data_IF_533690373353
#
_entry.id   IF_533690373353
#
_cell.length_a   1.000
_cell.length_b   1.000
_cell.length_c   1.000
_cell.angle_alpha   90.00
_cell.angle_beta   90.00
_cell.angle_gamma   90.00
#
_symmetry.space_group_name_H-M   'P 1'
#
loop_
_entity.id
_entity.type
_entity.pdbx_description
1 polymer ?
#
# COMPACT_ATOMS: atom_id res chain seq x y z
N UNK A 1 -51.92 -41.77 -38.10
CA UNK A 1 -50.96 -41.52 -37.33
C UNK A 1 -50.46 -40.16 -37.72
N UNK A 2 -49.76 -40.01 -36.85
CA UNK A 2 -48.79 -38.56 -36.69
C UNK A 2 -49.50 -37.46 -37.37
N UNK A 3 -49.32 -35.78 -36.99
CA UNK A 3 -48.84 -35.19 -35.72
C UNK A 3 -49.92 -33.84 -35.43
N UNK A 4 -49.96 -33.00 -34.57
CA UNK A 4 -48.93 -31.93 -34.30
C UNK A 4 -49.91 -31.08 -33.53
N UNK A 5 -48.41 -30.20 -33.10
CA UNK A 5 -49.06 -29.83 -31.84
C UNK A 5 -49.15 -27.72 -31.83
N UNK A 6 -49.74 -27.37 -31.09
CA UNK A 6 -50.36 -25.93 -30.84
C UNK A 6 -50.05 -24.94 -29.59
N UNK A 7 -49.19 -24.70 -28.64
CA UNK A 7 -48.50 -23.38 -28.50
C UNK A 7 -49.77 -22.02 -28.00
N UNK A 8 -49.86 -21.88 -26.71
CA UNK A 8 -50.61 -20.65 -26.52
C UNK A 8 -49.47 -19.88 -25.34
N UNK A 9 -49.54 -18.61 -26.01
CA UNK A 9 -48.88 -17.53 -25.12
C UNK A 9 -49.96 -16.60 -25.50
N UNK A 10 -50.18 -15.75 -23.96
CA UNK A 10 -50.53 -14.92 -24.03
C UNK A 10 -50.30 -13.09 -23.36
N UNK A 11 -49.97 -12.37 -23.88
CA UNK A 11 -49.52 -10.99 -23.42
C UNK A 11 -51.16 -10.21 -23.02
N UNK A 12 -50.75 -9.20 -21.79
CA UNK A 12 -51.15 -8.24 -22.03
C UNK A 12 -50.94 -6.69 -21.25
N UNK A 13 -50.86 -5.57 -22.19
CA UNK A 13 -49.81 -4.20 -21.78
C UNK A 13 -50.59 -3.24 -20.70
N UNK A 14 -50.08 -2.66 -19.97
CA UNK A 14 -49.71 -1.08 -19.66
C UNK A 14 -50.61 -0.09 -19.61
N UNK A 15 -50.56 0.40 -18.73
CA UNK A 15 -51.25 1.96 -19.00
C UNK A 15 -50.39 3.12 -18.11
N UNK A 16 -50.34 4.02 -18.71
CA UNK A 16 -49.18 4.93 -18.88
C UNK A 16 -50.57 6.12 -17.98
N UNK A 17 -50.48 7.26 -17.11
CA UNK A 17 -50.95 8.48 -16.54
C UNK A 17 -50.01 9.72 -16.42
N UNK A 18 -49.85 10.40 -16.88
CA UNK A 18 -49.52 11.36 -16.70
C UNK A 18 -50.07 12.81 -15.78
N UNK A 19 -48.96 13.78 -15.70
CA UNK A 19 -48.97 15.48 -15.25
C UNK A 19 -49.98 15.70 -13.88
N UNK A 20 -49.46 16.10 -12.84
CA UNK A 20 -49.16 17.57 -13.61
C UNK A 20 -48.23 18.24 -11.86
N UNK A 21 -47.60 19.34 -12.27
CA UNK A 21 -46.63 20.19 -10.67
C UNK A 21 -47.61 21.52 -10.23
N UNK A 22 -47.68 21.45 -8.75
CA UNK A 22 -48.22 22.32 -8.06
C UNK A 22 -47.20 23.64 -8.03
N UNK A 23 -47.02 25.07 -8.66
CA UNK A 23 -46.10 26.02 -7.47
C UNK A 23 -47.25 26.78 -7.38
N UNK A 24 -46.75 27.69 -6.43
CA UNK A 24 -47.93 28.74 -5.29
C UNK A 24 -46.92 28.66 -4.07
N UNK A 25 -46.18 29.19 -3.69
CA UNK A 25 -46.28 31.21 -2.97
C UNK A 25 -46.59 31.63 -1.94
N UNK A 26 -45.98 31.59 -0.70
CA UNK A 26 -46.18 32.95 0.09
C UNK A 26 -44.43 33.44 0.50
N UNK A 27 -44.35 35.01 0.75
CA UNK A 27 -43.31 35.51 0.76
C UNK A 27 -43.67 35.86 2.66
N UNK A 28 -41.93 36.14 3.09
CA UNK A 28 -42.65 37.49 4.15
C UNK A 28 -42.13 36.94 5.57
N UNK A 29 -40.88 37.26 6.19
CA UNK A 29 -40.72 38.46 6.85
C UNK A 29 -39.28 38.41 6.85
N UNK A 30 -39.01 39.82 6.70
CA UNK A 30 -37.74 40.33 6.71
C UNK A 30 -37.72 40.91 8.56
N UNK A 31 -36.46 40.85 8.54
CA UNK A 31 -35.95 41.93 10.27
C UNK A 31 -34.93 41.48 10.17
N UNK A 32 -34.33 42.61 10.18
CA UNK A 32 -32.81 43.15 10.18
C UNK A 32 -32.57 43.13 11.21
N UNK A 33 -31.37 42.65 12.47
CA UNK A 33 -30.78 43.73 13.03
C UNK A 33 -29.06 42.88 12.84
N UNK A 34 -28.05 44.63 12.52
CA UNK A 34 -26.87 44.29 12.69
C UNK A 34 -26.44 44.23 14.26
N UNK A 35 -26.10 43.74 13.97
CA UNK A 35 -24.10 43.68 15.49
C UNK A 35 -23.58 43.10 15.24
N UNK A 36 -22.44 44.59 14.93
CA UNK A 36 -21.26 44.67 14.81
C UNK A 36 -20.51 44.31 15.87
N UNK A 37 -19.59 43.56 15.35
CA UNK A 37 -18.46 42.14 15.96
C UNK A 37 -16.73 42.78 15.55
N UNK A 38 -16.12 43.57 16.20
CA UNK A 38 -15.19 44.18 15.89
C UNK A 38 -14.46 43.18 15.61
N UNK A 39 -13.24 43.59 14.40
CA UNK A 39 -11.78 42.70 14.22
C UNK A 39 -11.09 42.98 15.23
N UNK A 40 -10.28 41.80 15.91
CA UNK A 40 -9.32 42.23 17.01
C UNK A 40 -8.63 41.22 15.98
N UNK A 41 -7.27 42.21 15.42
CA UNK A 41 -6.31 41.43 14.76
C UNK A 41 -5.06 40.74 15.91
N UNK A 42 -5.36 39.76 15.83
CA UNK A 42 -4.03 38.78 16.99
C UNK A 42 -2.95 38.86 15.71
N UNK A 43 -1.92 39.06 15.62
CA UNK A 43 -0.41 38.79 15.26
C UNK A 43 0.00 37.85 15.79
N UNK A 44 -0.09 36.46 15.40
CA UNK A 44 0.43 35.58 15.75
C UNK A 44 2.38 35.33 15.58
N UNK A 45 3.14 35.63 15.36
CA UNK A 45 4.73 34.92 15.07
C UNK A 45 4.21 33.54 15.24
N UNK A 46 4.56 32.85 14.55
CA UNK A 46 4.59 31.60 14.23
C UNK A 46 6.55 31.40 14.37
N UNK A 47 7.34 30.33 15.41
CA UNK A 47 8.10 30.30 15.43
C UNK A 47 8.92 29.45 14.24
N UNK A 48 9.71 29.83 13.43
CA UNK A 48 9.90 28.92 12.07
C UNK A 48 11.02 27.38 13.07
N UNK A 49 10.53 26.30 12.83
CA UNK A 49 11.50 25.39 13.88
C UNK A 49 12.20 24.90 12.24
N UNK A 50 13.21 25.03 12.86
CA UNK A 50 14.08 24.66 11.34
C UNK A 50 14.80 23.11 11.84
N UNK A 51 14.51 21.97 11.40
CA UNK A 51 15.10 21.11 12.00
C UNK A 51 16.52 20.61 12.11
N UNK A 52 16.97 20.98 13.25
CA UNK A 52 18.72 20.55 13.49
C UNK A 52 18.91 18.91 13.55
N UNK A 53 19.42 19.16 11.71
CA UNK A 53 20.02 17.35 11.95
C UNK A 53 21.00 17.09 12.23
N UNK A 54 20.93 16.31 13.89
CA UNK A 54 22.29 16.03 14.61
C UNK A 54 22.96 15.00 13.99
N UNK A 55 23.84 15.08 13.17
CA UNK A 55 24.72 14.04 12.15
C UNK A 55 25.42 14.10 13.30
N UNK A 56 26.12 12.47 13.82
CA UNK A 56 26.83 12.01 15.02
C UNK A 56 28.55 12.23 14.08
N UNK A 57 29.53 12.81 13.66
CA UNK A 57 30.34 12.30 13.36
C UNK A 57 30.90 10.71 13.36
N UNK A 58 30.77 10.09 12.64
CA UNK A 58 31.98 8.18 12.63
C UNK A 58 32.96 8.76 12.55
N UNK A 59 33.55 8.32 13.23
CA UNK A 59 35.70 8.91 13.28
C UNK A 59 36.02 6.97 12.50
N UNK A 60 35.85 7.01 11.43
CA UNK A 60 36.84 6.44 10.84
C UNK A 60 38.43 6.71 10.95
N UNK A 61 39.19 6.04 11.53
CA UNK A 61 40.86 6.44 11.90
C UNK A 61 41.18 5.34 10.82
N UNK A 62 41.47 5.51 9.61
CA UNK A 62 42.22 4.87 8.70
C UNK A 62 43.82 5.75 8.49
N UNK A 63 44.70 4.64 9.10
CA UNK A 63 45.99 5.06 9.39
C UNK A 63 47.08 5.18 8.43
N UNK A 64 47.37 6.76 8.44
CA UNK A 64 48.39 7.36 7.19
C UNK A 64 49.51 6.89 6.89
N UNK A 65 49.40 6.01 5.90
CA UNK A 65 51.17 5.69 5.60
C UNK A 65 51.40 6.99 4.43
N UNK A 66 52.72 7.67 5.28
CA UNK A 66 53.01 8.96 5.28
C UNK A 66 54.19 8.42 4.17
N UNK A 67 53.75 8.44 2.81
CA UNK A 67 55.02 8.29 1.95
C UNK A 67 55.26 9.57 0.89
N UNK A 68 56.19 10.35 2.23
CA UNK A 68 56.71 11.78 1.49
C UNK A 68 58.26 11.55 2.36
N UNK A 69 59.42 10.86 1.81
CA UNK A 69 60.81 10.91 1.69
C UNK A 69 61.41 11.26 0.60
N UNK A 70 62.12 12.59 0.54
CA UNK A 70 62.56 12.67 -0.11
C UNK A 70 64.24 12.43 -0.31
N UNK A 71 64.89 11.25 -0.90
CA UNK A 71 66.12 11.77 -1.08
C UNK A 71 66.53 12.39 -2.45
N UNK A 72 67.49 13.01 -2.33
CA UNK A 72 68.49 13.52 -3.21
C UNK A 72 69.81 12.62 -3.69
N UNK A 73 69.56 12.24 -4.61
CA UNK A 73 71.08 11.71 -5.57
C UNK A 73 71.70 10.50 -5.24
N UNK A 74 71.74 9.79 -6.58
CA UNK A 74 72.76 9.02 -7.17
C UNK A 74 72.49 8.51 -8.68
N UNK A 75 73.29 8.87 -9.74
CA UNK A 75 72.55 8.35 -10.98
C UNK A 75 72.94 7.06 -11.25
N UNK A 76 72.81 6.54 -11.98
CA UNK A 76 73.32 5.19 -12.56
C UNK A 76 72.79 3.79 -11.69
N UNK A 77 72.23 3.48 -12.37
CA UNK A 77 71.56 1.50 -12.90
C UNK A 77 70.57 1.71 -13.50
N UNK A 78 70.10 1.03 -14.66
CA UNK A 78 68.72 0.53 -15.33
C UNK A 78 68.50 -1.14 -14.70
N UNK A 79 67.22 -1.37 -14.08
CA UNK A 79 66.77 -2.54 -14.13
C UNK A 79 65.24 -2.74 -13.99
N UNK A 80 65.07 -3.30 -15.60
CA UNK A 80 63.76 -3.91 -16.09
C UNK A 80 63.13 -4.57 -14.95
N UNK A 81 61.93 -4.35 -14.55
CA UNK A 81 61.11 -5.55 -13.67
C UNK A 81 59.47 -5.28 -13.60
N UNK A 82 59.25 -6.38 -14.71
CA UNK A 82 57.89 -6.35 -14.44
C UNK A 82 57.53 -7.31 -13.69
N UNK A 83 56.20 -6.59 -13.15
CA UNK A 83 55.59 -8.18 -12.09
C UNK A 83 54.10 -7.57 -13.13
N UNK A 84 53.91 -8.74 -13.70
CA UNK A 84 52.59 -9.14 -14.27
C UNK A 84 51.31 -9.74 -12.57
N UNK A 85 50.52 -8.30 -12.85
CA UNK A 85 49.33 -8.96 -11.98
C UNK A 85 48.13 -8.71 -12.52
N UNK A 86 47.34 -10.34 -12.29
CA UNK A 86 46.90 -11.18 -12.94
C UNK A 86 45.46 -11.18 -11.87
N UNK A 87 44.63 -10.46 -11.97
CA UNK A 87 42.89 -10.54 -11.25
C UNK A 87 42.68 -11.06 -9.74
N UNK A 88 42.01 -9.69 -9.46
CA UNK A 88 40.56 -10.26 -9.67
C UNK A 88 39.77 -8.84 -9.04
N UNK A 89 38.66 -8.26 -9.53
CA UNK A 89 37.75 -7.62 -9.32
C UNK A 89 36.89 -8.14 -8.16
N UNK A 90 37.00 -7.56 -6.58
CA UNK A 90 36.56 -7.55 -5.43
C UNK A 90 35.16 -7.20 -6.21
N UNK A 91 33.92 -7.96 -6.33
CA UNK A 91 32.49 -7.17 -6.24
C UNK A 91 32.27 -6.74 -4.80
N UNK A 92 32.63 -5.50 -4.74
CA UNK A 92 32.28 -4.73 -3.36
C UNK A 92 30.69 -5.22 -3.58
N UNK A 93 30.04 -5.81 -2.81
CA UNK A 93 28.36 -5.48 -2.55
C UNK A 93 28.27 -4.08 -2.45
N UNK A 94 27.00 -3.82 -3.14
CA UNK A 94 26.85 -2.60 -3.84
C UNK A 94 25.85 -2.25 -2.50
N UNK A 95 26.13 -1.80 -1.27
CA UNK A 95 25.57 -1.24 -0.09
C UNK A 95 24.84 -0.20 -0.76
N UNK A 96 23.63 -0.26 -1.38
CA UNK A 96 22.73 0.66 -1.44
C UNK A 96 22.56 0.83 0.03
N UNK A 97 22.58 2.56 0.39
CA UNK A 97 22.02 2.95 1.36
C UNK A 97 19.95 2.84 1.36
N UNK A 98 19.82 1.56 2.26
CA UNK A 98 18.40 1.28 2.39
C UNK A 98 18.32 2.49 3.31
N UNK A 99 17.76 3.78 2.38
CA UNK A 99 16.87 4.73 2.88
C UNK A 99 15.40 4.41 3.47
N UNK A 100 15.40 4.17 4.18
CA UNK A 100 14.02 4.22 4.77
C UNK A 100 13.02 5.19 5.28
N UNK A 101 13.00 5.46 4.14
CA UNK A 101 12.49 6.88 4.54
C UNK A 101 10.71 6.38 5.03
N UNK A 102 10.45 6.32 6.47
CA UNK A 102 9.45 6.33 7.37
C UNK A 102 8.50 7.37 6.47
N UNK A 103 7.71 6.56 5.18
CA UNK A 103 6.91 7.43 4.29
C UNK A 103 5.31 7.66 5.03
N UNK A 104 5.16 7.14 6.38
CA UNK A 104 3.70 7.03 7.07
C UNK A 104 3.78 8.09 7.80
N UNK A 105 3.30 9.74 8.00
CA UNK A 105 3.28 10.20 8.64
C UNK A 105 1.96 10.27 9.12
N UNK A 106 1.75 10.79 10.52
CA UNK A 106 0.52 10.72 11.17
C UNK A 106 -0.67 11.07 10.31
N UNK A 107 -1.68 10.15 9.65
CA UNK A 107 -2.96 10.00 9.19
C UNK A 107 -3.92 10.89 9.70
N UNK A 108 -3.19 12.19 9.36
CA UNK A 108 -4.38 13.66 10.01
C UNK A 108 -5.67 13.67 8.80
N UNK A 109 -6.35 12.68 9.23
CA UNK A 109 -7.82 12.71 8.32
C UNK A 109 -8.22 13.88 8.86
N UNK A 110 -8.37 14.82 9.02
CA UNK A 110 -9.53 16.10 9.20
C UNK A 110 -10.62 16.18 7.55
N UNK A 111 -11.31 15.06 8.28
CA UNK A 111 -12.65 15.01 7.50
C UNK A 111 -13.61 15.83 8.13
N UNK A 112 -13.45 17.67 7.24
CA UNK A 112 -14.46 18.20 7.17
C UNK A 112 -15.55 18.11 6.52
N UNK A 113 -16.35 16.89 7.03
CA UNK A 113 -17.83 16.51 6.71
C UNK A 113 -19.05 17.59 7.72
N UNK A 114 -20.39 16.64 6.87
CA UNK A 114 -21.32 17.22 7.48
C UNK A 114 -21.38 17.03 8.70
N UNK A 115 -22.39 17.34 9.75
CA UNK A 115 -22.60 17.12 11.29
C UNK A 115 -23.17 15.61 11.11
N UNK A 116 -22.01 14.60 11.97
CA UNK A 116 -22.23 12.61 11.47
C UNK A 116 -23.53 12.94 13.15
N UNK A 117 -23.90 13.89 13.80
CA UNK A 117 -24.53 13.52 15.19
C UNK A 117 -25.89 13.42 15.04
N UNK A 118 -26.35 13.47 13.41
CA UNK A 118 -28.33 13.65 13.38
C UNK A 118 -28.17 12.81 11.81
N UNK A 119 -28.89 11.81 11.36
CA UNK A 119 -29.34 11.54 9.77
C UNK A 119 -30.29 10.56 10.01
N UNK A 120 -30.39 10.21 8.91
CA UNK A 120 -31.24 9.34 8.46
C UNK A 120 -30.46 7.52 8.13
N UNK A 121 -31.07 6.29 8.94
CA UNK A 121 -30.86 4.90 9.10
C UNK A 121 -31.29 4.13 8.33
N UNK A 122 -30.82 3.16 7.98
CA UNK A 122 -31.22 1.98 7.02
C UNK A 122 -30.66 0.81 8.03
N UNK A 123 -31.25 -0.14 7.82
CA UNK A 123 -30.85 -1.62 8.73
C UNK A 123 -31.65 -2.99 8.29
N UNK A 124 -30.70 -4.16 7.86
CA UNK A 124 -30.97 -5.28 7.66
C UNK A 124 -30.64 -6.17 8.69
N UNK A 125 -31.44 -7.54 9.08
CA UNK A 125 -31.09 -8.02 9.94
C UNK A 125 -30.46 -9.81 9.49
N UNK A 126 -29.91 -9.85 9.47
CA UNK A 126 -29.22 -11.09 8.95
C UNK A 126 -28.55 -12.14 9.93
N UNK A 127 -29.18 -13.06 10.55
CA UNK A 127 -29.17 -14.21 11.56
C UNK A 127 -28.92 -13.26 12.70
N UNK A 128 -27.92 -13.10 13.79
CA UNK A 128 -27.34 -12.58 15.07
C UNK A 128 -26.94 -11.33 14.78
N UNK A 129 -26.79 -10.74 13.20
CA UNK A 129 -25.90 -9.31 13.39
C UNK A 129 -27.19 -8.37 12.61
N UNK A 130 -26.96 -7.19 12.74
CA UNK A 130 -27.82 -5.75 12.30
C UNK A 130 -26.98 -5.04 11.51
N UNK A 131 -26.59 -5.12 10.47
CA UNK A 131 -26.03 -3.47 8.96
C UNK A 131 -27.00 -2.72 10.20
N UNK A 132 -25.82 -1.68 10.00
CA UNK A 132 -26.99 -0.69 9.78
C UNK A 132 -26.34 0.54 8.68
N UNK A 133 -26.67 1.06 7.93
CA UNK A 133 -25.98 2.25 7.36
C UNK A 133 -26.84 3.64 7.86
N UNK A 134 -25.64 4.34 8.61
CA UNK A 134 -25.78 5.61 8.43
C UNK A 134 -26.02 6.79 7.59
N UNK A 135 -26.88 7.74 7.37
CA UNK A 135 -26.93 8.85 6.11
C UNK A 135 -26.90 9.97 7.05
N UNK A 136 -25.98 11.06 6.61
CA UNK A 136 -25.85 12.47 7.14
C UNK A 136 -25.85 13.51 6.03
N UNK A 137 -25.88 14.91 5.96
CA UNK A 137 -25.54 15.30 4.72
C UNK A 137 -27.04 16.45 4.88
N UNK A 138 -26.21 17.46 3.83
CA UNK A 138 -26.60 18.63 2.99
C UNK A 138 -26.44 18.88 1.53
N UNK A 139 -26.88 19.50 0.85
CA UNK A 139 -26.81 19.60 -0.40
C UNK A 139 -25.53 19.79 -1.50
N UNK A 140 -24.62 20.03 -0.42
CA UNK A 140 -23.36 20.01 -0.69
C UNK A 140 -22.22 18.76 -0.76
N UNK A 141 -22.40 18.32 0.48
CA UNK A 141 -21.78 17.47 1.12
C UNK A 141 -22.71 15.66 1.58
N UNK A 142 -22.55 14.97 1.29
CA UNK A 142 -23.03 13.44 1.67
C UNK A 142 -21.97 12.09 2.32
N UNK A 143 -22.72 12.24 3.65
CA UNK A 143 -22.25 11.20 3.86
C UNK A 143 -22.79 10.30 4.29
N UNK A 144 -22.12 8.80 3.97
CA UNK A 144 -22.74 7.25 4.79
C UNK A 144 -21.71 6.39 4.99
N UNK A 145 -21.89 5.72 6.30
CA UNK A 145 -21.16 4.36 6.96
C UNK A 145 -22.07 3.75 7.03
N UNK A 146 -21.79 2.42 6.70
CA UNK A 146 -22.45 1.09 7.13
C UNK A 146 -21.57 0.41 8.59
N UNK A 147 -21.98 -0.06 9.52
CA UNK A 147 -21.82 -1.04 10.57
C UNK A 147 -22.19 -1.90 10.66
N UNK A 148 -21.60 -3.10 11.17
CA UNK A 148 -22.15 -4.49 11.70
C UNK A 148 -22.32 -4.36 13.16
N UNK A 149 -23.69 -4.55 13.57
CA UNK A 149 -23.81 -4.89 14.71
C UNK A 149 -23.92 -6.15 15.72
N UNK A 150 -24.22 -6.13 16.91
CA UNK A 150 -24.71 -8.10 17.29
C UNK A 150 -26.21 -7.11 17.89
N UNK A 151 -27.30 -8.16 16.83
CA UNK A 151 -28.63 -8.23 17.37
C UNK A 151 -29.03 -8.35 18.66
N UNK A 152 -28.31 -8.43 19.49
CA UNK A 152 -28.55 -8.74 20.51
C UNK A 152 -28.29 -7.48 21.26
N UNK A 153 -27.54 -6.46 21.00
CA UNK A 153 -27.63 -4.98 21.51
C UNK A 153 -28.65 -4.12 21.37
N UNK A 154 -29.86 -4.68 20.47
CA UNK A 154 -31.05 -4.24 20.35
C UNK A 154 -32.25 -4.78 20.71
N UNK A 155 -32.26 -5.29 21.84
CA UNK A 155 -33.32 -5.66 22.53
C UNK A 155 -35.13 -5.32 22.08
N UNK A 156 -34.88 -4.45 22.35
CA UNK A 156 -35.99 -3.69 21.80
C UNK A 156 -36.41 -3.38 20.51
N UNK A 157 -36.55 -4.26 19.29
CA UNK A 157 -36.49 -3.41 18.37
C UNK A 157 -38.18 -3.00 17.66
N UNK A 158 -37.94 -1.82 17.39
CA UNK A 158 -40.04 -1.70 16.90
C UNK A 158 -40.56 -1.81 15.63
N UNK A 159 -41.26 -3.42 15.57
CA UNK A 159 -41.72 -4.05 14.27
C UNK A 159 -43.07 -4.12 13.95
N UNK A 160 -43.34 -3.25 12.85
CA UNK A 160 -44.83 -3.26 12.44
C UNK A 160 -45.28 -1.55 12.85
N UNK A 161 -44.50 -0.91 13.63
CA UNK A 161 -44.93 0.31 14.11
C UNK A 161 -43.82 1.60 14.52
N UNK A 162 -44.02 2.25 14.55
CA UNK A 162 -42.50 4.05 14.76
C UNK A 162 -42.79 3.54 16.26
N UNK A 163 -41.13 3.93 16.47
CA UNK A 163 -40.94 3.14 17.67
C UNK A 163 -39.52 3.88 17.78
N UNK A 164 -38.56 3.59 18.99
CA UNK A 164 -37.39 4.13 19.47
C UNK A 164 -36.79 3.02 20.13
N UNK A 165 -35.51 3.25 19.37
CA UNK A 165 -34.33 2.38 20.57
C UNK A 165 -33.02 2.32 20.35
N UNK A 166 -32.85 2.76 21.44
CA UNK A 166 -31.18 3.14 21.79
C UNK A 166 -29.64 2.01 21.51
N UNK A 167 -28.28 2.65 21.61
CA UNK A 167 -27.16 2.08 21.84
C UNK A 167 -26.39 2.96 22.36
N UNK A 168 -25.89 2.44 23.27
CA UNK A 168 -24.83 3.09 24.53
C UNK A 168 -24.04 2.39 24.38
N UNK A 169 -22.72 2.75 24.00
CA UNK A 169 -21.23 2.68 24.62
C UNK A 169 -20.42 3.78 25.28
N UNK A 170 -19.70 3.48 25.68
CA UNK A 170 -18.59 4.36 26.46
C UNK A 170 -18.94 5.75 26.16
N UNK A 171 -18.58 6.23 24.97
CA UNK A 171 -18.19 7.42 23.90
C UNK A 171 -19.73 8.18 23.50
N UNK A 172 -20.58 7.96 24.12
CA UNK A 172 -21.91 8.48 23.99
C UNK A 172 -23.25 7.54 23.63
N UNK A 173 -24.34 8.00 23.03
CA UNK A 173 -25.48 7.23 22.67
C UNK A 173 -25.85 7.33 21.58
N UNK A 174 -26.53 6.88 21.02
CA UNK A 174 -27.14 6.82 19.95
C UNK A 174 -28.64 6.26 19.41
N UNK A 175 -29.55 7.65 20.08
CA UNK A 175 -31.10 7.25 19.51
C UNK A 175 -31.62 6.77 18.24
N UNK A 176 -32.54 5.83 18.08
CA UNK A 176 -32.96 5.88 16.89
C UNK A 176 -34.55 5.32 16.75
N UNK A 177 -34.92 6.50 15.86
CA UNK A 177 -36.40 6.38 16.17
C UNK A 177 -36.78 5.92 14.35
N UNK A 178 -37.74 4.71 14.26
CA UNK A 178 -38.16 4.68 12.92
C UNK A 178 -39.20 3.70 13.17
N UNK A 179 -39.34 2.36 12.51
CA UNK A 179 -39.87 1.47 12.00
C UNK A 179 -39.25 0.12 11.82
N UNK A 180 -39.19 -1.21 11.90
CA UNK A 180 -38.88 -2.72 11.46
C UNK A 180 -40.06 -3.18 10.29
N UNK A 181 -40.18 -3.46 9.60
CA UNK A 181 -41.09 -4.19 8.47
C UNK A 181 -40.13 -5.52 8.02
N UNK A 182 -40.56 -6.86 8.89
CA UNK A 182 -39.95 -7.72 8.77
C UNK A 182 -38.18 -7.48 8.98
N UNK A 183 -37.30 -8.11 8.58
CA UNK A 183 -35.76 -7.76 8.92
C UNK A 183 -35.43 -6.56 8.22
N UNK A 184 -36.15 -5.89 7.88
CA UNK A 184 -35.74 -4.11 7.16
C UNK A 184 -36.16 -3.24 7.98
N UNK A 185 -35.22 -2.23 8.12
CA UNK A 185 -35.57 -1.01 9.13
C UNK A 185 -34.80 0.01 8.15
N UNK A 186 -36.08 1.41 9.04
CA UNK A 186 -35.12 2.65 8.48
C UNK A 186 -35.88 4.24 9.33
N UNK A 187 -35.40 4.83 9.11
CA UNK A 187 -35.35 6.24 10.20
C UNK A 187 -34.47 6.62 10.26
N UNK A 188 -34.30 7.73 11.86
CA UNK A 188 -33.67 9.03 12.11
C UNK A 188 -32.74 8.59 13.14
N UNK A 189 -31.54 9.24 13.63
CA UNK A 189 -30.77 8.72 14.22
C UNK A 189 -30.50 10.05 15.00
N UNK A 190 -30.06 10.05 16.25
CA UNK A 190 -29.60 11.41 17.51
C UNK A 190 -28.55 10.71 17.96
N UNK A 191 -27.01 11.24 17.76
CA UNK A 191 -26.09 10.79 18.65
C UNK A 191 -25.58 12.37 19.61
N UNK A 192 -25.48 11.48 20.85
CA UNK A 192 -25.15 12.67 22.25
C UNK A 192 -24.30 11.69 22.61
N UNK A 193 -22.90 12.77 22.12
CA UNK A 193 -21.53 12.69 22.79
C UNK A 193 -21.77 12.50 24.29
N UNK A 194 -20.29 11.46 24.91
CA UNK A 194 -20.27 11.46 26.43
C UNK A 194 -19.18 12.53 26.56
N UNK A 195 -18.97 13.54 27.82
CA UNK A 195 -18.36 14.41 27.36
C UNK A 195 -17.38 14.42 28.40
N UNK A 196 -17.56 13.54 29.21
CA UNK A 196 -16.68 12.63 30.61
C UNK A 196 -16.00 11.63 30.04
N UNK A 197 -16.46 10.80 28.37
CA UNK A 197 -15.25 9.92 27.77
C UNK A 197 -14.37 11.05 27.26
N UNK A 198 -14.49 12.19 26.06
CA UNK A 198 -13.85 13.02 25.53
C UNK A 198 -12.75 13.49 26.22
N UNK A 199 -13.08 14.12 27.45
CA UNK A 199 -12.05 14.47 28.70
C UNK A 199 -11.23 13.08 28.81
N UNK A 200 -11.29 12.03 29.09
CA UNK A 200 -10.76 11.11 29.43
C UNK A 200 -9.80 10.42 27.91
N UNK A 201 -10.42 10.50 27.32
CA UNK A 201 -9.26 10.50 25.93
C UNK A 201 -8.31 11.76 25.52
N UNK A 202 -8.54 12.71 26.00
CA UNK A 202 -7.80 14.15 26.41
C UNK A 202 -6.95 14.07 27.15
N UNK A 203 -7.34 13.62 28.41
CA UNK A 203 -6.28 13.48 29.23
C UNK A 203 -5.17 12.32 29.45
N UNK A 204 -5.52 11.35 28.47
CA UNK A 204 -4.46 10.08 28.50
C UNK A 204 -3.56 10.15 27.39
N UNK A 205 -3.19 11.60 26.75
CA UNK A 205 -2.16 11.84 25.95
C UNK A 205 -2.04 11.59 24.60
N UNK A 206 -3.45 11.42 24.06
CA UNK A 206 -3.85 11.52 22.58
C UNK A 206 -3.87 13.11 22.14
N UNK A 207 -2.98 13.27 21.02
CA UNK A 207 -2.84 14.39 20.47
C UNK A 207 -4.19 14.52 19.20
N UNK A 208 -4.67 15.86 18.45
CA UNK A 208 -5.64 15.79 17.86
C UNK A 208 -6.78 15.65 18.66
N UNK A 209 -7.28 15.43 19.57
CA UNK A 209 -8.51 15.19 19.58
C UNK A 209 -9.46 16.46 19.67
N UNK A 210 -10.15 16.41 18.58
CA UNK A 210 -11.38 17.07 18.25
C UNK A 210 -12.78 16.77 18.67
N UNK A 211 -14.06 17.64 19.14
CA UNK A 211 -14.87 17.25 19.34
C UNK A 211 -16.26 16.23 18.22
N UNK A 212 -15.71 16.29 16.73
CA UNK A 212 -15.70 15.64 15.37
C UNK A 212 -15.24 14.49 15.67
N UNK A 213 -14.05 14.13 16.51
CA UNK A 213 -13.80 12.68 17.18
C UNK A 213 -15.34 11.75 17.83
N UNK A 214 -15.98 12.31 18.49
CA UNK A 214 -16.93 11.69 19.60
C UNK A 214 -17.55 10.46 18.80
N UNK A 215 -18.39 11.07 17.31
CA UNK A 215 -19.04 9.89 16.84
C UNK A 215 -17.73 8.62 16.25
N UNK A 216 -16.79 8.66 15.71
CA UNK A 216 -15.99 8.03 15.48
C UNK A 216 -15.36 6.98 16.30
N UNK A 217 -14.99 7.57 17.64
CA UNK A 217 -15.25 7.16 19.09
C UNK A 217 -15.49 6.06 18.80
N UNK A 218 -17.52 6.57 19.05
CA UNK A 218 -18.83 5.38 19.14
C UNK A 218 -18.95 4.51 18.32
N UNK A 219 -18.42 4.55 17.01
CA UNK A 219 -18.37 3.93 15.88
C UNK A 219 -17.76 2.77 15.72
N UNK A 220 -16.25 2.92 16.35
CA UNK A 220 -15.09 1.56 16.38
C UNK A 220 -15.43 1.12 18.05
N UNK A 221 -16.36 1.65 18.56
CA UNK A 221 -16.25 0.86 20.16
C UNK A 221 -15.29 1.44 21.28
N UNK A 222 -14.80 2.33 21.32
CA UNK A 222 -13.37 2.60 21.66
C UNK A 222 -13.73 3.07 23.19
N UNK A 223 -13.09 2.04 23.93
CA UNK A 223 -12.82 1.81 25.43
C UNK A 223 -11.63 2.56 26.32
N UNK A 224 -12.56 2.96 27.25
CA UNK A 224 -11.38 3.40 28.60
C UNK A 224 -10.33 2.01 28.52
N UNK A 225 -10.67 0.67 29.00
CA UNK A 225 -9.66 -0.50 28.92
C UNK A 225 -8.70 -0.86 27.47
N UNK A 226 -9.15 -0.12 26.41
CA UNK A 226 -8.28 -0.30 24.89
C UNK A 226 -6.85 0.99 25.44
N UNK A 227 -7.89 2.08 25.59
CA UNK A 227 -6.82 3.22 25.89
C UNK A 227 -5.52 2.46 26.65
N UNK A 228 -6.18 2.32 27.76
CA UNK A 228 -5.14 1.58 29.15
C UNK A 228 -4.15 0.70 28.40
N UNK A 229 -4.95 -0.88 27.75
CA UNK A 229 -4.47 -1.29 27.10
C UNK A 229 -3.03 -0.99 25.81
N UNK A 230 -3.38 0.00 24.86
CA UNK A 230 -2.23 0.86 24.29
C UNK A 230 -1.53 1.31 24.70
N UNK A 231 -1.59 2.30 26.35
CA UNK A 231 -0.49 2.96 27.20
C UNK A 231 0.24 1.74 27.91
N UNK A 232 -0.32 0.94 28.20
CA UNK A 232 0.61 -0.24 29.04
C UNK A 232 1.56 -0.92 27.84
N UNK A 233 1.09 -0.93 26.55
CA UNK A 233 2.13 -1.77 25.87
C UNK A 233 3.20 -0.39 24.90
N UNK A 234 2.60 0.77 25.31
CA UNK A 234 3.76 2.02 24.90
C UNK A 234 3.53 2.65 24.21
N UNK A 235 2.11 2.66 23.84
CA UNK A 235 1.20 3.82 23.08
C UNK A 235 0.77 4.76 23.44
N UNK A 236 1.81 6.25 23.63
CA UNK A 236 1.11 7.00 24.88
C UNK A 236 0.74 8.22 24.09
N UNK A 237 1.72 8.40 22.73
CA UNK A 237 1.14 9.59 22.56
C UNK A 237 1.49 9.42 20.58
N UNK A 238 -0.44 8.97 20.65
CA UNK A 238 -0.80 8.52 19.46
C UNK A 238 -2.01 9.78 19.14
N UNK A 239 -1.98 9.67 17.39
CA UNK A 239 -3.18 10.86 17.30
C UNK A 239 -4.19 10.57 17.16
N UNK A 240 -5.41 10.97 17.36
CA UNK A 240 -6.83 10.37 17.59
C UNK A 240 -6.84 10.21 16.28
N UNK A 241 -7.05 10.33 15.15
CA UNK A 241 -6.72 9.17 14.07
C UNK A 241 -6.38 8.11 14.08
N UNK A 242 -4.77 8.13 14.60
CA UNK A 242 -4.57 6.53 14.63
C UNK A 242 -4.96 5.54 16.25
N UNK A 243 -5.55 6.37 17.01
CA UNK A 243 -6.10 5.66 17.67
C UNK A 243 -7.49 5.15 17.26
N UNK A 244 -8.35 5.74 16.08
CA UNK A 244 -9.42 5.57 15.85
C UNK A 244 -8.70 3.96 15.00
N UNK A 245 -7.97 4.75 14.13
CA UNK A 245 -7.62 3.43 13.27
C UNK A 245 -7.24 1.88 13.63
N UNK A 246 -6.05 2.19 15.06
CA UNK A 246 -5.95 0.90 15.79
C UNK A 246 -7.23 -0.09 15.98
N UNK A 247 -8.33 0.93 16.78
CA UNK A 247 -9.49 0.17 17.27
C UNK A 247 -10.33 -0.14 15.99
N UNK A 248 -10.53 0.07 15.34
CA UNK A 248 -11.15 -0.03 14.12
C UNK A 248 -10.64 -1.46 13.50
N UNK A 249 -9.17 -2.01 13.50
CA UNK A 249 -8.32 -2.64 12.80
C UNK A 249 -7.89 -3.51 14.05
N UNK A 250 -9.02 -3.31 14.87
CA UNK A 250 -8.33 -4.57 16.25
C UNK A 250 -7.05 -4.98 16.62
N UNK A 251 -6.12 -3.66 16.88
CA UNK A 251 -4.83 -3.64 16.67
C UNK A 251 -4.69 -4.12 18.64
N UNK A 252 -5.16 -5.27 19.06
CA UNK A 252 -4.89 -5.37 20.56
C UNK A 252 -3.60 -5.52 21.55
N UNK A 253 -3.28 -6.42 22.67
CA UNK A 253 -1.73 -6.72 23.44
C UNK A 253 -1.98 -7.72 22.49
N UNK A 254 -2.25 -9.01 22.23
CA UNK A 254 -2.15 -10.15 21.79
C UNK A 254 -0.73 -10.07 20.23
N UNK A 255 -1.72 -9.14 19.19
CA UNK A 255 -1.16 -9.05 18.21
C UNK A 255 0.30 -7.94 18.12
N UNK A 256 0.00 -7.07 19.03
CA UNK A 256 1.47 -6.36 19.35
C UNK A 256 2.47 -7.25 20.12
N UNK A 257 2.45 -7.85 20.94
CA UNK A 257 3.30 -9.00 22.05
C UNK A 257 3.86 -9.88 20.87
N UNK A 258 2.70 -10.12 20.12
CA UNK A 258 3.47 -11.31 19.13
C UNK A 258 4.66 -10.71 18.27
N UNK A 259 4.73 -9.70 17.37
CA UNK A 259 5.68 -9.17 16.97
C UNK A 259 6.14 -9.04 18.08
N UNK A 260 6.51 -8.37 18.79
CA UNK A 260 8.04 -8.20 19.63
C UNK A 260 8.51 -9.55 20.60
N UNK A 261 7.43 -10.61 20.61
CA UNK A 261 7.99 -12.30 20.85
C UNK A 261 8.97 -12.57 19.46
N UNK A 262 9.00 -11.69 18.45
CA UNK A 262 9.94 -12.40 17.23
C UNK A 262 11.03 -11.36 16.72
N UNK A 263 10.93 -10.14 17.79
CA UNK A 263 12.41 -9.14 17.80
C UNK A 263 11.89 -7.47 17.52
N UNK A 264 10.48 -7.51 16.59
CA UNK A 264 10.37 -6.62 16.02
C UNK A 264 9.84 -5.37 17.60
N UNK A 265 10.75 -4.91 18.72
CA UNK A 265 10.43 -4.30 19.75
C UNK A 265 9.51 -3.06 19.79
N UNK A 266 10.43 -2.29 18.79
CA UNK A 266 9.98 -0.80 18.45
C UNK A 266 9.54 0.04 17.28
N UNK A 267 7.88 -0.92 17.49
CA UNK A 267 6.92 -0.50 16.17
C UNK A 267 5.93 0.74 16.57
N UNK A 268 6.54 1.94 15.39
CA UNK A 268 5.77 3.07 15.94
C UNK A 268 4.06 2.53 15.20
N UNK A 269 3.13 3.22 15.35
CA UNK A 269 1.52 2.64 15.52
C UNK A 269 1.26 2.68 13.94
N UNK A 270 1.62 3.55 13.36
CA UNK A 270 1.47 3.39 11.89
C UNK A 270 2.02 2.34 11.01
N UNK A 271 2.75 1.76 11.67
CA UNK A 271 3.46 0.20 11.33
C UNK A 271 2.27 -0.80 12.16
N UNK A 272 1.96 -0.59 13.05
CA UNK A 272 1.32 -1.75 13.36
C UNK A 272 -0.24 -1.68 12.88
N UNK A 273 -0.97 -0.35 12.23
CA UNK A 273 -1.91 0.01 11.86
C UNK A 273 -1.70 -1.17 10.01
N UNK A 274 -0.32 -0.11 9.52
CA UNK A 274 -0.28 -1.30 8.29
C UNK A 274 -0.46 -2.63 8.29
N UNK A 275 0.36 -3.15 9.45
CA UNK A 275 0.57 -4.78 9.47
C UNK A 275 -0.66 -5.15 9.58
N UNK A 276 -1.58 -4.88 10.48
CA UNK A 276 -2.32 -5.33 11.08
C UNK A 276 -4.12 -5.31 9.63
N UNK A 277 -3.62 -4.00 8.93
CA UNK A 277 -4.62 -4.10 7.56
C UNK A 277 -3.70 -5.02 6.31
N UNK A 278 -2.76 -5.38 6.09
CA UNK A 278 -2.93 -6.36 5.73
C UNK A 278 -2.28 -7.88 5.87
N UNK A 279 -2.81 -7.90 6.89
CA UNK A 279 -2.64 -9.15 7.36
C UNK A 279 -1.43 -9.66 7.58
N UNK A 280 -0.37 -9.09 7.99
CA UNK A 280 0.44 -9.79 8.34
C UNK A 280 0.57 -10.00 9.83
N UNK A 281 1.30 -11.47 10.03
CA UNK A 281 1.49 -12.45 11.13
C UNK A 281 2.80 -12.93 11.49
N UNK A 282 2.91 -13.03 12.63
CA UNK A 282 4.44 -13.51 13.18
C UNK A 282 5.06 -15.23 12.28
N UNK A 283 3.78 -15.69 11.88
CA UNK A 283 3.92 -16.82 11.03
C UNK A 283 4.38 -16.54 9.42
N UNK A 284 3.92 -15.79 9.14
CA UNK A 284 4.13 -14.80 7.63
C UNK A 284 6.11 -14.66 7.81
N UNK A 285 6.73 -13.73 8.50
CA UNK A 285 7.93 -13.43 9.10
C UNK A 285 8.52 -14.41 9.28
N UNK A 286 8.20 -16.13 9.82
CA UNK A 286 8.87 -17.25 10.35
C UNK A 286 9.30 -17.62 9.18
N UNK A 287 7.97 -18.03 8.41
CA UNK A 287 8.66 -18.29 6.67
C UNK A 287 9.69 -18.22 5.96
N UNK A 288 10.01 -16.22 6.25
CA UNK A 288 10.84 -16.19 5.59
C UNK A 288 12.11 -16.02 6.07
N UNK A 289 12.47 -16.43 7.66
CA UNK A 289 13.50 -17.05 8.34
C UNK A 289 13.74 -18.40 8.28
N UNK A 290 13.45 -18.77 8.08
CA UNK A 290 13.34 -20.47 7.85
C UNK A 290 13.95 -20.50 6.15
N UNK A 291 13.55 -19.48 5.49
CA UNK A 291 14.52 -19.73 4.47
C UNK A 291 15.65 -19.05 3.98
N UNK A 292 16.03 -18.27 5.78
CA UNK A 292 17.72 -17.62 5.64
C UNK A 292 17.00 -16.52 5.54
N UNK A 293 16.14 -15.61 5.30
CA UNK A 293 15.68 -13.93 5.32
C UNK A 293 15.41 -13.37 6.72
N UNK A 294 16.45 -13.10 7.63
CA UNK A 294 16.10 -12.59 8.60
C UNK A 294 16.47 -11.00 8.65
N UNK A 295 15.88 -10.70 10.19
CA UNK A 295 15.79 -8.97 10.14
C UNK A 295 15.48 -8.64 8.78
N UNK A 296 14.36 -8.34 8.58
CA UNK A 296 13.30 -8.00 7.14
C UNK A 296 12.91 -6.47 8.09
N UNK A 297 13.31 -5.32 7.58
CA UNK A 297 12.43 -4.10 8.29
C UNK A 297 10.71 -4.30 7.92
N UNK A 298 9.49 -4.06 8.57
CA UNK A 298 8.46 -3.90 8.29
C UNK A 298 8.14 -3.31 7.05
N UNK A 299 8.64 -2.12 6.65
CA UNK A 299 7.96 -1.62 5.11
C UNK A 299 8.54 -2.39 4.45
N UNK A 300 9.28 -3.36 4.36
CA UNK A 300 9.71 -4.61 3.22
C UNK A 300 8.93 -5.89 3.43
N UNK A 301 8.35 -5.96 4.74
CA UNK A 301 7.27 -7.05 5.23
C UNK A 301 6.56 -6.95 4.59
N UNK A 302 5.51 -5.80 4.59
CA UNK A 302 4.49 -4.95 4.19
C UNK A 302 4.36 -4.71 2.32
N UNK A 303 5.16 -4.72 2.04
CA UNK A 303 5.99 -4.71 0.29
C UNK A 303 6.03 -6.34 -0.13
N UNK A 304 6.10 -7.20 0.56
CA UNK A 304 6.55 -8.86 0.25
C UNK A 304 4.83 -9.05 0.24
N UNK A 305 4.27 -8.97 1.66
CA UNK A 305 2.71 -9.23 1.54
C UNK A 305 1.76 -8.94 0.49
N UNK A 306 1.83 -7.07 -0.09
CA UNK A 306 1.57 -6.82 -0.96
C UNK A 306 1.40 -7.34 -2.03
N UNK A 307 2.97 -7.84 -2.46
CA UNK A 307 2.78 -8.07 -3.87
C UNK A 307 3.07 -9.47 -3.94
N UNK A 308 2.37 -10.18 -3.13
CA UNK A 308 1.75 -11.77 -2.72
C UNK A 308 3.25 -12.87 -2.75
N UNK A 309 4.43 -12.17 -2.40
CA UNK A 309 5.53 -13.24 -1.93
C UNK A 309 5.73 -14.07 -0.75
N UNK A 310 6.08 -15.02 -1.37
CA UNK A 310 5.56 -15.91 0.02
C UNK A 310 6.57 -17.16 0.04
N UNK A 311 6.36 -18.34 0.71
CA UNK A 311 7.30 -19.37 0.77
C UNK A 311 7.68 -20.30 -0.57
N UNK A 312 6.24 -19.93 -1.35
CA UNK A 312 6.18 -21.11 -2.88
C UNK A 312 7.26 -19.77 -3.77
N UNK A 313 6.56 -18.18 -3.93
CA UNK A 313 7.98 -18.08 -4.82
C UNK A 313 8.98 -18.16 -4.84
N UNK A 314 9.77 -18.18 -3.35
CA UNK A 314 11.17 -18.17 -2.94
C UNK A 314 11.23 -19.75 -3.73
N UNK A 315 10.51 -20.69 -3.03
CA UNK A 315 11.40 -22.11 -3.11
C UNK A 315 11.44 -22.01 -5.03
N UNK A 316 10.64 -21.51 -5.61
CA UNK A 316 10.44 -21.61 -6.95
C UNK A 316 11.60 -21.08 -7.63
N UNK A 317 12.28 -20.22 -7.24
CA UNK A 317 13.66 -19.73 -7.89
C UNK A 317 14.77 -20.36 -6.98
N UNK A 318 14.82 -20.96 -5.67
CA UNK A 318 15.55 -22.06 -5.13
C UNK A 318 15.53 -23.39 -5.88
N UNK A 319 14.68 -23.79 -6.70
CA UNK A 319 14.53 -24.84 -7.27
C UNK A 319 15.56 -24.97 -8.53
N UNK A 320 15.27 -23.92 -8.70
CA UNK A 320 16.01 -23.36 -10.21
C UNK A 320 17.29 -22.75 -9.94
N UNK A 321 17.99 -23.22 -8.77
CA UNK A 321 19.32 -22.73 -8.35
C UNK A 321 19.53 -20.49 -7.89
N UNK A 322 18.75 -20.31 -8.05
CA UNK A 322 18.64 -19.02 -7.36
C UNK A 322 18.79 -19.08 -5.73
N UNK A 323 19.72 -19.49 -5.01
CA UNK A 323 19.29 -19.71 -3.84
C UNK A 323 19.93 -17.77 -3.47
N UNK A 324 19.28 -17.58 -1.90
CA UNK A 324 19.53 -15.91 -1.10
C UNK A 324 19.67 -14.71 -1.87
N UNK A 325 18.18 -14.56 -3.06
CA UNK A 325 18.01 -13.73 -3.70
C UNK A 325 17.81 -12.24 -2.85
N UNK A 326 18.54 -10.98 -2.65
CA UNK A 326 17.86 -9.79 -1.52
C UNK A 326 16.99 -9.78 -1.43
N UNK A 327 16.24 -9.56 -0.62
CA UNK A 327 14.65 -8.88 -0.22
C UNK A 327 14.33 -7.97 -1.54
N UNK A 328 14.98 -6.81 -1.81
CA UNK A 328 14.53 -5.60 -2.40
C UNK A 328 14.57 -6.71 -3.77
N UNK A 329 15.21 -7.32 -4.43
CA UNK A 329 15.70 -7.61 -5.62
C UNK A 329 14.07 -8.76 -5.75
N UNK A 330 13.76 -9.49 -4.55
CA UNK A 330 12.28 -10.11 -4.68
C UNK A 330 11.32 -9.41 -5.42
N UNK A 331 11.20 -8.30 -4.33
CA UNK A 331 10.11 -7.24 -4.60
C UNK A 331 10.44 -6.73 -5.86
N UNK A 332 11.60 -6.41 -6.83
CA UNK A 332 11.42 -5.94 -7.70
C UNK A 332 11.11 -7.36 -8.81
N UNK A 333 11.87 -8.28 -8.71
CA UNK A 333 11.39 -9.34 -9.19
C UNK A 333 9.81 -9.63 -9.85
N UNK A 334 8.90 -9.43 -8.68
CA UNK A 334 7.60 -9.46 -8.67
C UNK A 334 6.87 -8.66 -9.22
N UNK A 335 7.28 -7.86 -8.82
CA UNK A 335 6.82 -6.11 -9.52
C UNK A 335 6.95 -5.81 -10.75
N UNK A 336 8.07 -7.05 -11.58
CA UNK A 336 8.38 -6.64 -13.01
C UNK A 336 7.43 -8.12 -13.69
N UNK A 337 7.14 -8.67 -12.72
CA UNK A 337 6.40 -10.24 -13.17
C UNK A 337 7.70 -11.46 -13.57
N UNK A 338 8.86 -11.02 -13.24
CA UNK A 338 9.88 -12.56 -13.06
C UNK A 338 9.46 -13.60 -12.38
N UNK A 339 8.94 -14.47 -12.72
CA UNK A 339 8.88 -15.87 -12.10
C UNK A 339 9.92 -16.92 -12.37
N UNK A 340 10.01 -18.28 -11.90
CA UNK A 340 11.01 -19.36 -12.32
C UNK A 340 10.74 -19.83 -13.37
N UNK A 341 9.44 -19.35 -14.11
CA UNK A 341 9.27 -20.15 -15.58
C UNK A 341 9.60 -19.21 -16.69
N UNK A 342 9.55 -17.68 -16.14
CA UNK A 342 10.22 -17.17 -17.22
C UNK A 342 11.95 -17.32 -17.43
N UNK A 343 12.56 -17.53 -15.98
CA UNK A 343 14.07 -17.75 -16.23
C UNK A 343 14.14 -19.64 -16.74
N UNK A 344 13.37 -20.02 -16.42
CA UNK A 344 13.45 -21.52 -17.57
C UNK A 344 13.40 -21.37 -18.82
N UNK A 345 12.32 -20.27 -19.36
CA UNK A 345 12.35 -20.05 -21.14
C UNK A 345 13.45 -19.93 -21.53
N UNK A 346 14.50 -18.92 -20.60
CA UNK A 346 16.32 -18.51 -21.14
C UNK A 346 17.29 -19.81 -21.00
N UNK A 347 17.14 -21.12 -20.09
CA UNK A 347 17.67 -22.24 -19.59
C UNK A 347 17.84 -22.81 -21.23
N UNK A 348 15.86 -22.97 -21.54
CA UNK A 348 15.72 -23.99 -22.89
C UNK A 348 15.84 -23.44 -23.61
N UNK A 349 16.19 -22.44 -24.06
CA UNK A 349 16.85 -21.02 -25.02
C UNK A 349 18.34 -21.64 -25.24
N UNK A 350 19.12 -21.90 -24.09
CA UNK A 350 20.47 -22.00 -23.88
C UNK A 350 21.51 -21.50 -23.29
N UNK A 351 20.80 -20.31 -22.27
CA UNK A 351 21.17 -19.39 -21.10
C UNK A 351 21.20 -20.13 -20.00
N UNK A 352 22.30 -20.71 -19.63
CA UNK A 352 22.44 -21.17 -18.49
C UNK A 352 23.04 -20.27 -17.37
N UNK A 353 22.71 -20.34 -16.10
CA UNK A 353 23.74 -19.51 -15.38
C UNK A 353 23.23 -17.96 -15.01
N UNK A 354 21.94 -17.55 -15.78
CA UNK A 354 22.16 -16.71 -15.80
C UNK A 354 22.11 -15.67 -14.74
N UNK A 355 22.81 -14.61 -14.18
CA UNK A 355 22.81 -13.60 -13.01
C UNK A 355 21.38 -12.92 -12.75
N UNK A 356 21.10 -13.04 -11.51
CA UNK A 356 19.82 -12.48 -10.90
C UNK A 356 19.32 -11.17 -11.59
N UNK A 357 20.49 -10.33 -11.09
CA UNK A 357 20.63 -8.94 -11.71
C UNK A 357 19.75 -8.82 -13.46
N UNK A 358 20.51 -9.11 -14.22
CA UNK A 358 20.22 -9.81 -15.83
C UNK A 358 19.13 -9.87 -16.35
N UNK A 359 17.85 -10.59 -14.92
CA UNK A 359 16.56 -10.79 -15.05
C UNK A 359 15.76 -9.36 -15.70
N UNK A 360 16.13 -8.29 -14.97
CA UNK A 360 15.17 -7.05 -14.70
C UNK A 360 15.57 -6.77 -16.17
N UNK A 361 16.41 -6.28 -16.86
CA UNK A 361 16.56 -5.83 -17.89
C UNK A 361 16.10 -6.43 -18.81
N UNK A 362 15.73 -8.11 -19.13
CA UNK A 362 15.30 -9.30 -20.35
C UNK A 362 13.85 -8.76 -20.08
N UNK A 363 13.15 -8.82 -18.90
CA UNK A 363 11.64 -8.78 -18.73
C UNK A 363 11.28 -7.44 -19.24
N UNK A 364 12.37 -6.15 -18.55
CA UNK A 364 11.56 -4.91 -18.45
C UNK A 364 11.74 -4.92 -20.24
N UNK A 365 12.45 -4.64 -21.04
CA UNK A 365 12.14 -4.74 -22.72
C UNK A 365 11.75 -5.71 -22.94
N UNK A 366 10.70 -6.70 -22.33
CA UNK A 366 10.17 -7.65 -23.33
C UNK A 366 11.10 -8.24 -24.40
N UNK A 367 11.81 -8.91 -23.51
CA UNK A 367 12.94 -9.68 -24.45
C UNK A 367 12.34 -11.45 -23.74
N UNK A 368 12.11 -12.45 -24.84
CA UNK A 368 11.54 -13.22 -25.02
C UNK A 368 12.39 -14.71 -25.64
N UNK A 369 11.86 -15.91 -25.22
CA UNK A 369 12.73 -17.06 -26.09
C UNK A 369 12.29 -16.97 -27.54
N UNK A 370 11.67 -16.52 -27.77
CA UNK A 370 11.26 -16.46 -29.01
C UNK A 370 11.63 -15.56 -29.87
N UNK A 371 12.05 -14.41 -29.23
CA UNK A 371 13.18 -12.91 -29.55
C UNK A 371 14.20 -13.45 -29.76
N UNK A 372 14.86 -14.55 -29.10
CA UNK A 372 16.33 -15.40 -29.30
C UNK A 372 16.41 -15.95 -30.88
N UNK A 373 15.13 -16.89 -30.30
CA UNK A 373 15.13 -17.86 -31.65
C UNK A 373 14.87 -17.31 -32.99
N UNK A 374 14.30 -16.14 -33.32
CA UNK A 374 14.72 -15.54 -34.56
C UNK A 374 15.57 -15.15 -34.89
N UNK A 375 16.57 -14.67 -33.78
CA UNK A 375 18.12 -14.21 -34.33
C UNK A 375 18.70 -16.25 -34.52
N UNK A 376 18.38 -16.89 -34.23
CA UNK A 376 18.87 -18.22 -34.07
C UNK A 376 18.69 -18.91 -35.57
N UNK A 377 17.37 -19.19 -35.67
CA UNK A 377 17.08 -19.11 -37.66
C UNK A 377 17.75 -17.72 -38.33
N UNK A 378 18.62 -16.85 -38.15
CA UNK A 378 19.31 -16.37 -39.20
C UNK A 378 20.74 -16.54 -39.15
N UNK A 379 21.16 -17.65 -38.11
CA UNK A 379 22.56 -18.11 -38.49
C UNK A 379 23.39 -17.41 -37.38
N UNK A 380 22.74 -17.03 -36.08
CA UNK A 380 23.21 -15.87 -34.66
C UNK A 380 22.95 -16.83 -33.88
N UNK A 381 23.99 -18.02 -33.58
CA UNK A 381 23.48 -18.90 -32.29
C UNK A 381 24.07 -19.08 -31.32
N UNK A 382 25.51 -17.54 -31.23
CA UNK A 382 26.00 -17.55 -29.70
C UNK A 382 26.08 -15.74 -29.34
N UNK A 383 24.44 -15.73 -29.18
CA UNK A 383 24.53 -14.15 -28.89
C UNK A 383 24.20 -14.48 -26.94
N UNK A 384 25.04 -13.46 -27.02
CA UNK A 384 26.01 -13.21 -25.49
C UNK A 384 24.16 -12.24 -24.63
N UNK A 385 24.22 -13.28 -23.65
CA UNK A 385 22.98 -12.76 -22.53
C UNK A 385 22.77 -11.80 -22.20
N UNK A 386 24.06 -10.46 -22.06
CA UNK A 386 24.46 -9.35 -21.46
C UNK A 386 24.42 -8.27 -23.28
N UNK A 387 24.30 -8.40 -24.21
CA UNK A 387 24.04 -8.23 -25.62
C UNK A 387 22.15 -8.17 -25.99
N UNK A 388 21.30 -8.71 -25.69
CA UNK A 388 20.35 -8.82 -25.73
C UNK A 388 19.63 -7.82 -25.18
N UNK A 389 19.82 -6.89 -24.36
CA UNK A 389 19.05 -5.56 -24.07
C UNK A 389 19.25 -4.31 -25.08
N UNK A 390 20.68 -4.90 -25.64
CA UNK A 390 21.11 -3.57 -26.26
C UNK A 390 20.82 -3.57 -27.50
N UNK A 391 20.18 -4.96 -28.06
CA UNK A 391 19.58 -5.23 -29.17
C UNK A 391 18.29 -4.95 -28.87
N UNK A 392 17.52 -5.07 -28.33
CA UNK A 392 16.37 -5.05 -28.21
C UNK A 392 15.47 -3.42 -27.86
N UNK A 393 16.58 -3.06 -27.31
CA UNK A 393 16.83 -1.06 -27.05
C UNK A 393 17.21 -0.29 -28.31
N UNK A 394 17.99 -0.99 -28.87
CA UNK A 394 18.55 -0.26 -30.19
C UNK A 394 17.13 -0.36 -31.21
N UNK A 395 16.31 -1.54 -31.07
CA UNK A 395 14.81 -2.17 -32.06
C UNK A 395 15.53 -2.83 -33.05
N UNK A 396 16.81 -3.34 -32.89
CA UNK A 396 17.37 -4.67 -34.03
C UNK A 396 16.32 -6.07 -33.63
N UNK A 397 16.02 -6.04 -34.86
CA UNK A 397 14.96 -7.52 -34.94
C UNK A 397 15.09 -8.24 -35.58
N UNK A 398 14.65 -9.92 -35.20
CA UNK A 398 14.94 -10.82 -36.73
C UNK A 398 14.55 -10.40 -38.14
N UNK A 399 13.35 -9.47 -37.97
CA UNK A 399 12.91 -8.99 -39.22
C UNK A 399 13.84 -8.14 -39.91
N UNK A 400 14.08 -7.08 -38.74
CA UNK A 400 14.94 -6.26 -39.71
C UNK A 400 17.00 -6.56 -39.66
N UNK A 401 16.98 -7.38 -39.45
CA UNK A 401 18.03 -8.66 -39.70
C UNK A 401 18.20 -9.44 -40.92
N UNK A 402 16.61 -9.74 -41.25
CA UNK A 402 16.54 -10.39 -42.52
C UNK A 402 16.42 -9.73 -43.85
N UNK A 403 15.59 -8.57 -43.69
CA UNK A 403 15.80 -7.74 -44.34
C UNK A 403 17.15 -6.62 -44.80
N UNK A 404 18.15 -6.40 -43.85
CA UNK A 404 19.28 -5.89 -44.15
C UNK A 404 20.01 -7.35 -45.03
N UNK A 405 20.25 -8.18 -44.59
CA UNK A 405 20.40 -9.76 -45.25
C UNK A 405 20.33 -9.50 -47.12
N UNK A 406 18.71 -9.00 -46.82
CA UNK A 406 18.15 -9.18 -48.70
C UNK A 406 18.92 -8.20 -49.03
N UNK A 407 19.24 -7.05 -48.83
CA UNK A 407 19.42 -5.73 -49.41
C UNK A 407 21.63 -5.93 -49.02
N UNK A 408 21.55 -6.79 -49.45
CA UNK A 408 23.36 -7.29 -49.24
C UNK A 408 24.21 -6.92 -47.71
N UNK A 409 23.18 -6.52 -47.14
CA UNK A 409 24.37 -6.38 -45.61
C UNK A 409 24.49 -7.53 -45.01
N UNK A 410 25.67 -8.56 -45.52
CA UNK A 410 25.59 -9.71 -44.47
C UNK A 410 26.48 -9.99 -43.77
N UNK A 411 26.69 -9.77 -42.68
CA UNK A 411 27.57 -9.80 -41.30
C UNK A 411 26.51 -11.10 -40.30
N UNK A 412 28.17 -11.65 -39.92
CA UNK A 412 27.66 -12.70 -38.94
C UNK A 412 27.77 -11.96 -37.01
N UNK A 413 28.09 -10.44 -37.02
CA UNK A 413 27.92 -9.82 -36.08
C UNK A 413 26.87 -8.69 -35.50
N UNK A 414 26.25 -9.27 -34.99
CA UNK A 414 24.33 -8.48 -34.63
C UNK A 414 24.93 -7.25 -34.14
N UNK A 415 26.19 -6.53 -33.81
CA UNK A 415 26.56 -5.26 -33.21
C UNK A 415 26.74 -4.24 -34.31
N UNK A 416 27.06 -4.83 -35.78
CA UNK A 416 26.96 -4.00 -36.62
C UNK A 416 25.54 -3.52 -37.31
N UNK A 417 24.46 -4.67 -37.04
CA UNK A 417 23.76 -4.46 -37.66
C UNK A 417 22.88 -3.14 -36.32
N UNK A 418 23.26 -3.39 -35.57
CA UNK A 418 23.19 -2.49 -33.92
C UNK A 418 24.10 -0.45 -34.77
N UNK A 419 24.57 -1.08 -35.06
CA UNK A 419 25.45 0.20 -35.57
C UNK A 419 24.66 0.80 -36.48
N UNK A 420 24.77 0.30 -37.87
CA UNK A 420 23.80 0.42 -38.85
C UNK A 420 22.47 1.08 -38.18
N UNK A 421 21.57 0.73 -37.77
CA UNK A 421 20.29 0.71 -37.66
C UNK A 421 20.61 2.45 -36.40
N UNK A 422 21.29 2.53 -35.35
CA UNK A 422 21.40 3.77 -34.70
C UNK A 422 21.86 4.71 -35.77
N UNK A 423 22.67 4.97 -36.67
CA UNK A 423 23.65 5.63 -38.21
C UNK A 423 22.67 6.40 -38.78
N UNK A 424 21.26 5.67 -38.90
CA UNK A 424 20.01 6.46 -39.20
C UNK A 424 19.12 6.71 -38.74
N UNK A 425 19.35 6.23 -37.68
CA UNK A 425 18.13 6.99 -36.70
C UNK A 425 18.35 7.91 -35.87
N UNK A 426 19.26 9.31 -36.36
CA UNK A 426 19.45 10.64 -36.16
C UNK A 426 19.24 11.29 -37.10
#
# INVERSE_FOLDING_TARGET
MTNDHIIMNHSKKLNIIRMLPLLGCMACFIYNHAAMAQTVVVTTTTPVVTPVIKVNPVVTANPVVNTNVNPLVNTNVNPVVNPVVNVNPVVVENVNPDVDVDVNPDVNVDVVGPDRNEGSWFATIKGDKIRIEFRSGDDENNWSSDSDFNLSDFPNLPKGQKGEFSLRREAGNVVFTGTFDGDMGSGRYKFTPDDTFNAYVKSHGFTNVKESNSFSFYMVDLKKSYIEMLQKTGYSDISAGNLIAMSALKVDEAFINSFKAIGYTDLPCHQLIAMKSMHLTPEFVKGFEQLGYKDIPVNRLIALKSLRIDGDYLKGFNDIGYKNIPVNDLITFKSVGITPEFVKGFEDAGYKDIPAHSLVPLKSLHITPEYINGFKKLGFTDIPLNELPALKSTGVTPEYVASMQEKGFKSDNLRKYMQLKTSFSN
#
